data_IF_875412919489
#
_entry.id   IF_875412919489
#
_cell.length_a   1.000
_cell.length_b   1.000
_cell.length_c   1.000
_cell.angle_alpha   90.00
_cell.angle_beta   90.00
_cell.angle_gamma   90.00
#
_symmetry.space_group_name_H-M   'P 1'
#
loop_
_entity.id
_entity.type
_entity.pdbx_description
1 polymer ?
#
# COMPACT_ATOMS: atom_id res chain seq x y z
N UNK A 1 24.11 73.34 39.28
CA UNK A 1 24.91 72.60 38.25
C UNK A 1 24.37 71.26 38.53
N UNK A 2 23.88 70.70 37.37
CA UNK A 2 23.74 69.29 37.33
C UNK A 2 23.94 68.42 36.43
N UNK A 3 25.13 67.69 36.82
CA UNK A 3 25.84 66.62 36.16
C UNK A 3 25.24 65.29 35.71
N UNK A 4 24.73 64.84 34.56
CA UNK A 4 24.21 63.57 34.28
C UNK A 4 24.79 62.08 34.80
N UNK A 5 23.89 61.32 35.08
CA UNK A 5 24.02 60.22 34.89
C UNK A 5 24.08 59.46 33.81
N UNK A 6 24.95 58.11 33.36
CA UNK A 6 25.12 57.43 32.56
C UNK A 6 25.12 55.74 32.76
N UNK A 7 24.22 55.11 32.44
CA UNK A 7 24.15 53.54 32.18
C UNK A 7 24.90 53.14 31.54
N UNK A 8 25.18 51.76 31.70
CA UNK A 8 26.48 50.93 31.09
C UNK A 8 25.50 49.90 30.61
N UNK A 9 24.97 49.99 29.57
CA UNK A 9 24.88 48.93 28.68
C UNK A 9 25.79 47.10 27.73
N UNK A 10 25.57 46.62 28.62
CA UNK A 10 25.74 45.15 28.23
C UNK A 10 25.29 44.74 27.58
N UNK A 11 26.12 44.61 25.96
CA UNK A 11 25.79 43.87 24.62
C UNK A 11 26.18 42.48 24.98
N UNK A 12 25.44 41.92 25.12
CA UNK A 12 25.29 40.18 24.98
C UNK A 12 24.99 40.14 23.69
N UNK A 13 26.33 39.05 23.14
CA UNK A 13 26.32 38.86 21.52
C UNK A 13 25.57 37.27 22.05
N UNK A 14 24.49 36.86 20.77
CA UNK A 14 23.32 35.78 20.86
C UNK A 14 23.94 35.15 19.86
N UNK A 15 25.14 33.58 20.19
CA UNK A 15 25.38 33.09 18.78
C UNK A 15 24.61 32.15 18.70
N UNK A 16 23.91 32.31 17.33
CA UNK A 16 23.12 31.26 16.95
C UNK A 16 23.51 30.30 16.41
N UNK A 17 23.42 29.15 16.82
CA UNK A 17 23.96 28.05 16.53
C UNK A 17 23.35 27.25 15.22
N UNK A 18 23.59 27.63 14.16
CA UNK A 18 23.16 26.71 13.34
C UNK A 18 22.83 25.33 13.17
N UNK A 19 21.40 24.85 13.35
CA UNK A 19 20.91 23.59 13.49
C UNK A 19 21.27 23.14 12.46
N UNK A 20 21.71 22.37 11.47
CA UNK A 20 22.80 21.74 10.24
C UNK A 20 21.13 20.23 10.64
N UNK A 21 20.39 20.58 9.70
CA UNK A 21 19.03 19.71 9.42
C UNK A 21 19.95 18.93 8.64
N UNK A 22 20.44 17.44 8.99
CA UNK A 22 20.82 16.66 8.05
C UNK A 22 19.38 15.58 7.71
N UNK A 23 19.43 15.41 6.26
CA UNK A 23 18.38 14.94 5.46
C UNK A 23 18.23 13.58 6.21
N UNK A 24 17.30 12.90 6.59
CA UNK A 24 16.81 11.87 7.44
C UNK A 24 17.00 10.64 5.84
N UNK A 25 17.67 10.11 5.85
CA UNK A 25 18.23 8.75 5.01
C UNK A 25 16.44 8.01 4.76
N UNK A 26 14.90 8.10 4.69
CA UNK A 26 14.61 7.56 4.69
C UNK A 26 14.84 5.77 4.13
N UNK A 27 14.79 4.92 4.84
CA UNK A 27 14.98 3.46 4.10
C UNK A 27 14.13 3.04 2.88
N UNK A 28 14.76 2.62 2.07
CA UNK A 28 14.46 2.24 0.65
C UNK A 28 13.41 1.30 1.08
N UNK A 29 11.96 1.46 1.21
CA UNK A 29 10.55 1.23 1.16
C UNK A 29 10.56 0.23 -0.54
N UNK A 30 10.13 -0.79 -0.75
CA UNK A 30 9.96 -1.22 -2.27
C UNK A 30 8.54 -1.10 -1.43
N UNK A 31 7.24 -0.76 -2.34
CA UNK A 31 5.94 -0.88 -2.28
C UNK A 31 5.20 -1.83 -3.63
N UNK A 32 4.09 -2.54 -2.59
CA UNK A 32 3.48 -3.84 -3.51
C UNK A 32 1.91 -3.57 -3.15
N UNK A 33 0.75 -3.36 -3.93
CA UNK A 33 -0.23 -2.88 -3.60
C UNK A 33 -0.82 -4.43 -3.63
N UNK A 34 -2.34 -4.26 -2.52
CA UNK A 34 -2.44 -5.63 -1.38
C UNK A 34 -3.38 -6.56 -3.25
N UNK A 35 -4.21 -6.08 -3.70
CA UNK A 35 -4.64 -6.37 -5.17
C UNK A 35 -3.81 -6.85 -5.73
N UNK A 36 -2.50 -6.72 -6.04
CA UNK A 36 -1.01 -7.35 -6.96
C UNK A 36 -1.02 -8.52 -5.98
N UNK A 37 -0.70 -8.39 -4.90
CA UNK A 37 -0.07 -9.29 -4.04
C UNK A 37 -1.09 -10.39 -3.79
N UNK A 38 -2.57 -10.33 -4.12
CA UNK A 38 -3.79 -11.14 -3.48
C UNK A 38 -4.19 -11.88 -5.19
N UNK A 39 -3.47 -11.65 -6.02
CA UNK A 39 -3.51 -12.17 -7.54
C UNK A 39 -4.73 -11.72 -8.31
N UNK A 40 -5.52 -10.66 -7.38
CA UNK A 40 -6.26 -10.13 -8.53
C UNK A 40 -6.46 -8.96 -9.63
N UNK A 41 -4.90 -8.80 -10.12
CA UNK A 41 -4.52 -8.09 -11.30
C UNK A 41 -4.18 -8.99 -12.74
N UNK A 42 -4.40 -10.35 -12.59
CA UNK A 42 -3.94 -11.41 -13.28
C UNK A 42 -2.46 -10.95 -13.58
N UNK A 43 -1.71 -10.56 -12.95
CA UNK A 43 -0.38 -10.45 -13.18
C UNK A 43 0.17 -11.59 -11.85
N UNK A 44 1.91 -11.77 -12.75
CA UNK A 44 2.96 -12.58 -11.99
C UNK A 44 2.71 -11.89 -10.46
N UNK A 45 2.45 -13.06 -9.16
CA UNK A 45 2.53 -12.28 -8.30
C UNK A 45 3.95 -11.70 -7.85
N UNK A 46 4.23 -10.70 -6.69
CA UNK A 46 5.40 -9.91 -7.10
C UNK A 46 6.55 -10.61 -6.43
N UNK A 47 7.50 -10.25 -6.96
CA UNK A 47 9.15 -10.52 -6.15
C UNK A 47 9.72 -9.90 -4.97
N UNK A 48 10.14 -10.32 -4.11
CA UNK A 48 10.66 -10.10 -3.21
C UNK A 48 11.98 -10.57 -2.92
N UNK A 49 13.13 -9.78 -2.80
CA UNK A 49 14.34 -10.22 -2.67
C UNK A 49 15.32 -10.47 -1.60
N UNK A 50 16.17 -11.55 -1.05
CA UNK A 50 16.50 -11.31 -0.20
C UNK A 50 18.23 -11.80 0.19
N UNK A 51 18.92 -10.64 0.50
CA UNK A 51 19.93 -10.63 0.65
C UNK A 51 20.94 -10.80 1.46
N UNK A 52 22.29 -11.72 1.53
CA UNK A 52 22.73 -12.18 2.47
C UNK A 52 23.05 -11.69 3.00
N UNK A 53 23.25 -11.87 4.76
CA UNK A 53 23.65 -10.65 6.08
C UNK A 53 22.18 -9.58 6.11
N UNK A 54 21.47 -9.56 5.71
CA UNK A 54 20.34 -8.55 5.35
C UNK A 54 19.26 -9.33 5.71
N UNK A 55 18.42 -8.73 6.85
CA UNK A 55 16.59 -9.12 6.94
C UNK A 55 15.74 -8.20 5.95
N UNK A 56 14.61 -8.77 5.46
CA UNK A 56 13.87 -7.99 4.45
C UNK A 56 12.66 -8.10 5.72
N UNK A 57 11.68 -7.11 5.92
CA UNK A 57 10.62 -6.93 6.57
C UNK A 57 9.41 -6.74 5.27
N UNK A 58 8.38 -7.77 5.62
CA UNK A 58 7.08 -7.61 4.72
C UNK A 58 6.21 -7.53 5.90
N UNK A 59 5.90 -5.79 5.29
CA UNK A 59 4.90 -4.90 6.28
C UNK A 59 3.45 -5.54 5.61
N UNK A 60 2.23 -5.51 6.72
CA UNK A 60 0.89 -5.20 6.12
C UNK A 60 -0.03 -4.30 7.35
N UNK A 61 1.56 -3.20 8.07
CA UNK A 61 0.72 -2.49 9.04
C UNK A 61 -0.44 -1.58 7.72
N UNK A 62 -0.18 -0.99 7.10
CA UNK A 62 -0.80 -0.33 6.12
C UNK A 62 -2.61 -0.35 6.21
N UNK A 63 -2.51 -2.03 5.81
CA UNK A 63 -3.45 -2.28 5.40
C UNK A 63 -4.89 -2.94 6.79
N UNK A 64 -3.71 -2.56 7.91
CA UNK A 64 -4.73 -3.14 9.15
C UNK A 64 -4.99 -4.33 8.92
N UNK A 65 -4.70 -4.85 8.49
CA UNK A 65 -4.69 -6.55 9.12
C UNK A 65 -3.81 -7.21 9.83
N UNK A 66 -4.03 -8.42 10.48
CA UNK A 66 -3.43 -9.30 11.14
C UNK A 66 -3.17 -10.55 10.81
N UNK A 67 -1.99 -11.26 10.51
CA UNK A 67 -1.70 -12.31 9.93
C UNK A 67 -1.64 -13.77 11.04
N UNK A 68 -2.27 -14.75 10.36
CA UNK A 68 -3.25 -14.86 10.69
C UNK A 68 -2.38 -16.70 10.51
N UNK A 69 -1.58 -16.76 9.45
CA UNK A 69 -1.24 -17.51 8.99
C UNK A 69 0.08 -17.82 8.08
N UNK A 70 1.20 -18.18 7.74
CA UNK A 70 2.11 -18.29 7.07
C UNK A 70 2.57 -19.30 7.00
N UNK A 71 2.95 -19.51 5.18
CA UNK A 71 3.82 -20.82 4.76
C UNK A 71 4.98 -20.69 3.49
N UNK A 72 5.90 -21.33 3.46
CA UNK A 72 6.30 -21.08 2.37
C UNK A 72 6.84 -22.48 1.74
N UNK A 73 6.72 -22.87 0.58
CA UNK A 73 6.80 -23.98 -0.18
C UNK A 73 8.20 -24.58 0.30
N UNK A 74 9.39 -23.72 -0.27
CA UNK A 74 10.50 -24.71 0.05
C UNK A 74 11.56 -23.30 1.17
N UNK A 75 11.49 -23.92 2.42
CA UNK A 75 12.43 -23.10 3.52
C UNK A 75 13.83 -23.31 3.55
N UNK A 76 14.33 -24.15 2.13
CA UNK A 76 15.66 -24.63 2.47
C UNK A 76 16.94 -23.33 2.71
N UNK A 77 16.23 -21.95 2.81
CA UNK A 77 17.31 -21.13 2.71
C UNK A 77 16.46 -19.98 3.07
N UNK A 78 15.31 -19.99 3.78
CA UNK A 78 14.78 -18.93 4.18
C UNK A 78 14.47 -19.20 5.66
N UNK A 79 14.70 -18.63 6.55
CA UNK A 79 14.06 -18.53 7.98
C UNK A 79 12.69 -16.87 7.99
N UNK A 80 11.96 -17.18 9.07
CA UNK A 80 10.65 -15.92 9.13
C UNK A 80 10.69 -16.35 10.27
N UNK A 81 10.69 -14.61 10.79
CA UNK A 81 10.08 -14.04 11.90
C UNK A 81 8.96 -13.11 11.89
N UNK A 82 8.35 -13.43 13.26
CA UNK A 82 6.96 -11.93 12.84
C UNK A 82 7.29 -10.90 14.33
N UNK A 83 6.46 -9.30 14.28
CA UNK A 83 6.79 -8.63 15.18
C UNK A 83 5.73 -9.52 16.09
N UNK A 84 5.11 -9.76 16.34
CA UNK A 84 4.26 -10.70 17.64
C UNK A 84 4.12 -12.31 17.36
N UNK A 85 4.05 -12.61 18.53
CA UNK A 85 3.72 -14.19 18.12
C UNK A 85 2.46 -14.60 17.52
N UNK A 86 2.73 -15.35 16.31
CA UNK A 86 1.68 -16.44 15.78
C UNK A 86 0.67 -17.23 16.38
N UNK A 87 0.33 -17.05 17.39
CA UNK A 87 -0.83 -18.42 17.71
C UNK A 87 -1.32 -19.06 17.15
N UNK A 88 -0.84 -20.80 16.70
CA UNK A 88 -1.58 -21.36 15.85
C UNK A 88 -2.82 -22.02 16.60
N UNK A 89 -3.86 -21.40 16.93
CA UNK A 89 -5.34 -22.18 17.28
C UNK A 89 -5.33 -21.67 19.52
N UNK A 90 -6.92 -21.66 19.57
CA UNK A 90 -6.96 -21.05 20.91
C UNK A 90 -6.26 -22.72 21.85
N UNK A 91 -5.51 -22.96 22.23
CA UNK A 91 -5.21 -24.41 22.24
C UNK A 91 -3.77 -24.66 23.89
N UNK A 92 -2.97 -23.69 22.69
CA UNK A 92 -1.53 -23.60 23.60
C UNK A 92 -2.12 -22.30 24.91
N UNK A 93 -2.18 -22.64 25.88
CA UNK A 93 -2.32 -22.01 27.34
C UNK A 93 -1.16 -20.55 28.17
N UNK A 94 -0.85 -20.83 27.18
CA UNK A 94 0.81 -19.72 27.57
C UNK A 94 1.16 -18.60 26.00
N UNK A 95 0.56 -19.07 25.28
CA UNK A 95 0.62 -17.98 24.12
C UNK A 95 -0.16 -16.92 24.34
N UNK A 96 0.64 -16.35 24.24
CA UNK A 96 -0.26 -14.55 24.66
C UNK A 96 -0.63 -14.60 23.09
N UNK A 97 -1.85 -13.78 22.68
CA UNK A 97 -2.32 -13.78 21.53
C UNK A 97 -2.22 -12.33 20.83
N UNK A 98 -0.90 -12.79 20.20
CA UNK A 98 -0.30 -11.53 19.19
C UNK A 98 -1.34 -11.04 18.28
N UNK A 99 -0.95 -9.78 17.67
CA UNK A 99 -1.70 -9.66 15.82
C UNK A 99 -1.15 -9.02 15.62
N UNK A 100 0.04 -10.37 14.75
CA UNK A 100 1.49 -9.82 13.79
C UNK A 100 0.68 -9.42 13.09
N UNK A 101 1.58 -8.66 12.32
CA UNK A 101 0.91 -7.13 10.78
C UNK A 101 2.56 -7.44 10.17
N UNK A 102 3.92 -8.01 10.67
CA UNK A 102 4.84 -7.79 9.96
C UNK A 102 5.97 -9.12 10.03
N UNK A 103 6.01 -10.02 8.38
CA UNK A 103 6.70 -11.10 8.53
C UNK A 103 8.70 -10.71 8.55
N UNK A 104 9.38 -10.98 9.22
CA UNK A 104 10.65 -10.57 9.35
C UNK A 104 11.43 -11.96 8.33
N UNK A 105 12.16 -11.56 6.96
CA UNK A 105 12.38 -12.81 6.00
C UNK A 105 14.33 -12.64 6.52
N UNK A 106 14.74 -13.59 6.21
CA UNK A 106 15.86 -14.06 6.30
C UNK A 106 16.58 -15.00 5.46
N UNK A 107 17.26 -14.61 4.54
CA UNK A 107 18.29 -15.80 3.70
C UNK A 107 18.96 -16.45 4.52
N UNK A 108 19.19 -17.88 5.04
CA UNK A 108 20.15 -18.49 5.43
C UNK A 108 20.94 -18.81 4.42
N UNK A 109 21.93 -20.18 4.90
CA UNK A 109 22.89 -20.49 4.46
C UNK A 109 21.93 -22.38 4.13
N UNK A 110 21.63 -22.17 2.58
CA UNK A 110 21.10 -23.29 2.06
C UNK A 110 21.27 -24.71 2.48
N UNK A 111 20.27 -25.15 3.32
CA UNK A 111 19.91 -26.25 3.66
C UNK A 111 19.84 -27.41 2.79
N UNK A 112 20.40 -28.76 2.27
CA UNK A 112 20.12 -29.06 1.09
C UNK A 112 19.58 -30.97 1.82
N UNK A 113 18.38 -30.60 1.59
CA UNK A 113 17.66 -31.82 1.55
C UNK A 113 17.51 -32.96 0.41
N UNK A 114 17.91 -34.32 1.05
CA UNK A 114 17.55 -35.19 0.33
C UNK A 114 16.64 -35.43 -0.45
N UNK A 115 16.30 -35.92 -1.92
CA UNK A 115 15.36 -36.19 -2.60
C UNK A 115 14.30 -34.84 -2.60
N UNK A 116 14.65 -33.35 -2.13
CA UNK A 116 14.16 -32.52 -2.53
C UNK A 116 14.74 -31.71 -3.38
N UNK A 117 14.54 -31.12 -4.91
CA UNK A 117 14.93 -30.67 -6.29
C UNK A 117 15.22 -28.84 -5.51
N UNK A 118 16.47 -28.27 -5.72
CA UNK A 118 16.73 -27.39 -5.42
C UNK A 118 15.91 -26.05 -5.93
N UNK A 119 15.13 -25.29 -5.87
CA UNK A 119 14.56 -24.41 -6.79
C UNK A 119 15.04 -22.71 -6.59
N UNK A 120 15.25 -22.02 -7.60
CA UNK A 120 16.05 -20.95 -7.96
C UNK A 120 15.47 -19.76 -6.83
N UNK A 121 13.93 -20.01 -6.48
CA UNK A 121 13.08 -19.44 -5.73
C UNK A 121 12.48 -20.29 -5.20
N UNK A 122 11.42 -19.57 -4.28
CA UNK A 122 10.29 -20.39 -3.37
C UNK A 122 8.79 -19.77 -3.53
N UNK A 123 7.84 -19.94 -3.43
CA UNK A 123 6.85 -19.11 -3.24
C UNK A 123 6.49 -19.02 -1.19
N UNK A 124 6.03 -17.53 -0.86
CA UNK A 124 4.94 -17.41 0.09
C UNK A 124 4.23 -17.14 -0.05
N UNK A 125 3.20 -17.70 1.16
CA UNK A 125 1.74 -17.10 0.85
C UNK A 125 1.31 -16.71 2.63
N UNK A 126 0.73 -15.45 2.70
CA UNK A 126 0.26 -15.15 3.88
C UNK A 126 -0.94 -15.27 3.87
N UNK A 127 -1.50 -15.78 4.97
CA UNK A 127 -3.06 -15.19 5.38
C UNK A 127 -3.33 -14.50 6.52
N UNK A 128 -4.04 -13.12 5.80
CA UNK A 128 -4.58 -12.12 7.53
C UNK A 128 -5.94 -12.32 7.36
N UNK A 129 -6.36 -11.75 8.40
CA UNK A 129 -7.76 -11.12 8.67
C UNK A 129 -8.01 -9.85 9.42
N UNK A 130 -8.86 -9.23 8.61
CA UNK A 130 -9.20 -7.91 9.04
C UNK A 130 -9.96 -8.17 10.87
N UNK A 131 -10.11 -6.63 11.18
CA UNK A 131 -10.98 -6.87 12.47
C UNK A 131 -12.52 -7.34 12.73
N UNK A 132 -12.90 -7.61 11.34
CA UNK A 132 -14.27 -7.68 11.22
C UNK A 132 -14.05 -9.25 10.75
N UNK A 133 -13.19 -10.27 10.55
CA UNK A 133 -13.28 -11.35 10.45
C UNK A 133 -13.11 -12.19 8.64
N UNK A 134 -12.61 -10.94 8.08
CA UNK A 134 -12.35 -11.18 6.83
C UNK A 134 -11.06 -11.76 6.79
N UNK A 135 -11.14 -12.90 5.99
CA UNK A 135 -9.32 -13.48 5.70
C UNK A 135 -9.33 -12.94 4.16
N UNK A 136 -8.19 -12.76 4.13
CA UNK A 136 -7.61 -12.32 2.73
C UNK A 136 -5.97 -13.40 2.59
N UNK A 137 -6.30 -13.43 1.43
CA UNK A 137 -4.55 -14.34 0.89
C UNK A 137 -3.73 -14.02 0.18
N UNK A 138 -2.31 -13.39 0.23
CA UNK A 138 -1.17 -13.03 -0.04
C UNK A 138 -0.41 -13.66 -0.88
N UNK A 139 0.19 -13.71 -1.95
CA UNK A 139 1.21 -14.53 -2.73
C UNK A 139 2.64 -13.41 -2.81
N UNK A 140 4.14 -13.88 -2.61
CA UNK A 140 5.08 -13.36 -2.76
C UNK A 140 6.29 -14.32 -3.87
N UNK A 141 6.23 -14.40 -5.02
CA UNK A 141 7.40 -15.05 -5.08
C UNK A 141 9.18 -14.55 -4.27
N UNK A 142 9.73 -15.15 -3.85
CA UNK A 142 11.17 -15.20 -2.92
C UNK A 142 12.05 -15.04 -4.29
N UNK A 143 13.39 -14.26 -4.51
CA UNK A 143 14.11 -14.68 -5.17
C UNK A 143 15.43 -14.36 -4.55
N UNK A 144 16.43 -14.52 -4.74
CA UNK A 144 17.83 -14.55 -3.77
C UNK A 144 18.50 -13.67 -4.88
N UNK A 145 18.80 -12.22 -3.71
CA UNK A 145 19.82 -10.90 -4.31
C UNK A 145 21.34 -11.62 -4.12
N UNK A 146 21.98 -10.92 -4.69
CA UNK A 146 23.41 -10.40 -4.56
C UNK A 146 23.71 -8.90 -4.13
N UNK A 147 25.43 -8.94 -3.32
CA UNK A 147 25.73 -7.95 -2.85
C UNK A 147 24.39 -6.79 -1.78
N UNK A 148 24.73 -5.46 -1.73
CA UNK A 148 23.50 -5.14 -1.08
C UNK A 148 22.28 -4.41 -1.33
N UNK A 149 21.55 -4.82 -0.64
CA UNK A 149 19.92 -4.74 -0.57
C UNK A 149 19.66 -3.37 -1.53
N UNK A 150 18.47 -3.47 -2.14
CA UNK A 150 17.85 -2.32 -2.97
C UNK A 150 16.71 -1.57 -1.66
N UNK A 151 16.26 -2.43 -0.72
CA UNK A 151 15.11 -2.12 0.49
C UNK A 151 15.41 -3.39 1.16
N UNK A 152 15.12 -2.78 2.18
CA UNK A 152 15.12 -3.25 3.92
C UNK A 152 13.40 -4.07 3.77
N UNK A 153 12.76 -3.07 3.67
CA UNK A 153 11.47 -3.33 3.88
C UNK A 153 10.27 -3.26 2.77
N UNK A 154 9.04 -4.59 2.41
CA UNK A 154 8.61 -4.42 1.24
C UNK A 154 7.36 -3.80 2.07
N UNK A 155 6.63 -2.94 1.63
CA UNK A 155 5.13 -2.75 2.26
C UNK A 155 4.22 -2.97 1.10
N UNK A 156 3.08 -3.89 2.04
CA UNK A 156 1.98 -3.75 1.27
C UNK A 156 0.66 -2.92 1.76
N UNK A 157 0.53 -2.20 1.04
CA UNK A 157 -0.09 -0.93 0.45
C UNK A 157 -1.82 -1.60 0.81
N UNK A 158 -2.70 -0.94 1.60
CA UNK A 158 -4.12 -1.28 1.24
C UNK A 158 -4.90 -0.83 -0.33
N UNK A 159 -4.85 -1.80 -1.14
CA UNK A 159 -5.84 -1.38 -2.15
C UNK A 159 -6.97 -0.36 -1.90
N UNK A 160 -6.04 0.93 -2.37
CA UNK A 160 -6.94 2.18 -2.30
C UNK A 160 -8.55 1.87 -2.68
N UNK A 161 -9.53 1.93 -2.24
CA UNK A 161 -11.17 2.22 -2.08
C UNK A 161 -10.48 2.67 -4.20
N UNK A 162 -9.86 3.14 -4.42
CA UNK A 162 -9.38 3.36 -6.00
C UNK A 162 -9.01 1.76 -6.18
N UNK A 163 -9.84 1.29 -6.73
CA UNK A 163 -9.54 -0.15 -7.79
C UNK A 163 -8.39 0.26 -8.54
N UNK A 164 -7.41 -0.84 -8.84
CA UNK A 164 -6.58 -0.49 -9.77
C UNK A 164 -7.43 -1.23 -11.17
N UNK A 165 -8.60 -1.68 -11.08
CA UNK A 165 -9.86 -1.74 -11.77
C UNK A 165 -10.39 -0.63 -12.62
N UNK A 166 -10.58 0.55 -11.77
CA UNK A 166 -11.13 1.51 -11.86
C UNK A 166 -10.57 2.77 -12.34
N UNK A 167 -11.06 3.10 -13.71
CA UNK A 167 -9.43 4.27 -14.16
C UNK A 167 -10.62 5.15 -14.40
N UNK A 168 -10.22 6.28 -14.76
CA UNK A 168 -10.77 7.35 -15.12
C UNK A 168 -12.20 6.85 -16.17
N UNK A 169 -11.72 6.17 -16.90
CA UNK A 169 -13.10 5.24 -18.03
C UNK A 169 -14.34 4.93 -17.28
N UNK A 170 -13.87 4.40 -15.48
CA UNK A 170 -15.17 4.11 -15.16
C UNK A 170 -15.69 5.07 -14.38
N UNK A 171 -14.79 5.93 -13.86
CA UNK A 171 -15.60 6.92 -13.29
C UNK A 171 -16.60 7.81 -14.33
N UNK A 172 -15.92 7.88 -15.67
CA UNK A 172 -17.20 8.79 -16.72
C UNK A 172 -17.84 7.53 -16.61
N UNK A 173 -18.10 6.49 -16.64
CA UNK A 173 -19.31 5.36 -16.91
C UNK A 173 -20.11 5.92 -16.13
N UNK A 174 -20.10 5.87 -14.98
CA UNK A 174 -20.64 6.11 -13.41
C UNK A 174 -20.92 7.47 -13.67
N UNK A 175 -20.29 8.56 -14.02
CA UNK A 175 -21.32 10.16 -14.52
C UNK A 175 -22.35 9.93 -15.26
N UNK A 176 -22.13 8.55 -16.19
CA UNK A 176 -23.51 8.85 -17.28
C UNK A 176 -24.69 7.96 -16.28
N UNK A 177 -24.18 7.01 -15.84
CA UNK A 177 -25.00 6.46 -14.69
C UNK A 177 -25.96 7.63 -13.67
N UNK A 178 -25.06 8.63 -13.12
CA UNK A 178 -25.39 9.48 -12.51
C UNK A 178 -26.15 10.44 -12.95
N UNK A 179 -26.00 10.66 -14.25
CA UNK A 179 -27.09 11.81 -15.06
C UNK A 179 -28.32 11.18 -15.65
N UNK A 180 -28.11 9.62 -16.01
CA UNK A 180 -29.44 8.83 -16.14
C UNK A 180 -30.34 8.93 -15.34
N UNK A 181 -29.98 8.58 -13.83
CA UNK A 181 -30.67 8.53 -12.48
C UNK A 181 -31.44 9.91 -12.05
N UNK A 182 -31.08 10.70 -12.92
CA UNK A 182 -31.38 12.31 -12.43
C UNK A 182 -30.41 12.90 -11.37
N UNK A 183 -29.02 12.01 -10.88
CA UNK A 183 -28.29 12.35 -9.16
C UNK A 183 -27.49 13.46 -9.70
N UNK A 184 -27.32 14.25 -11.23
CA UNK A 184 -26.29 14.80 -11.40
C UNK A 184 -27.11 15.21 -13.02
N UNK A 185 -26.82 16.27 -12.97
CA UNK A 185 -26.68 16.98 -14.36
C UNK A 185 -25.76 18.42 -15.15
N UNK A 186 -25.47 17.71 -16.50
CA UNK A 186 -24.55 18.63 -17.08
C UNK A 186 -24.23 20.41 -16.66
N UNK A 187 -25.51 21.47 -16.48
CA UNK A 187 -25.48 22.63 -15.74
C UNK A 187 -24.91 22.83 -14.37
N UNK A 188 -24.53 22.00 -13.35
CA UNK A 188 -23.92 21.73 -12.07
C UNK A 188 -22.80 21.78 -12.43
N UNK A 189 -22.35 22.85 -11.51
CA UNK A 189 -20.97 22.93 -10.90
C UNK A 189 -19.97 21.71 -10.67
N UNK A 190 -20.13 20.84 -9.65
CA UNK A 190 -19.94 19.38 -9.77
C UNK A 190 -19.59 18.94 -10.98
N UNK A 191 -20.71 18.86 -11.73
CA UNK A 191 -20.16 17.97 -13.69
C UNK A 191 -19.17 18.76 -13.73
N UNK A 192 -18.71 20.01 -13.94
CA UNK A 192 -17.43 20.85 -14.63
C UNK A 192 -16.18 20.23 -13.90
N UNK A 193 -16.63 20.16 -12.42
CA UNK A 193 -15.26 19.62 -11.55
C UNK A 193 -14.78 17.76 -11.86
N UNK A 194 -15.61 17.51 -12.07
CA UNK A 194 -15.85 15.75 -12.28
C UNK A 194 -15.19 15.44 -13.44
N UNK A 195 -15.18 17.06 -14.64
CA UNK A 195 -14.70 16.77 -16.39
C UNK A 195 -13.25 17.71 -15.96
N UNK A 196 -13.02 18.46 -15.22
CA UNK A 196 -11.75 18.80 -14.97
C UNK A 196 -11.33 17.55 -14.42
N UNK A 197 -11.68 16.65 -13.24
CA UNK A 197 -10.80 15.60 -12.79
C UNK A 197 -10.64 14.55 -13.90
N UNK A 198 -11.87 14.32 -14.96
CA UNK A 198 -11.46 13.01 -15.73
C UNK A 198 -10.18 13.40 -17.10
N UNK A 199 -9.79 15.54 -17.34
CA UNK A 199 -9.10 15.67 -18.15
C UNK A 199 -7.67 15.51 -17.55
N UNK A 200 -7.46 16.21 -16.16
CA UNK A 200 -6.80 15.94 -15.74
C UNK A 200 -5.84 14.29 -15.11
N UNK A 201 -6.91 13.43 -14.62
CA UNK A 201 -6.28 12.18 -14.90
C UNK A 201 -5.78 11.15 -16.08
N UNK A 202 -6.47 11.65 -17.15
CA UNK A 202 -5.92 11.37 -18.52
C UNK A 202 -5.19 11.98 -19.09
N UNK A 203 -4.30 13.29 -18.93
CA UNK A 203 -3.51 14.00 -18.77
C UNK A 203 -1.95 13.31 -17.86
N UNK A 204 -2.33 12.57 -17.12
CA UNK A 204 -1.18 11.26 -16.74
C UNK A 204 -0.99 11.63 -14.94
N UNK A 205 -2.01 12.63 -14.98
CA UNK A 205 -1.85 13.25 -12.85
C UNK A 205 -2.29 11.89 -12.48
N UNK A 206 -1.81 11.78 -11.12
CA UNK A 206 -2.32 10.35 -10.34
C UNK A 206 -3.60 10.93 -9.84
N UNK A 207 -4.23 9.65 -9.65
CA UNK A 207 -6.17 9.89 -9.27
C UNK A 207 -6.47 10.90 -8.07
N UNK A 208 -5.66 10.55 -6.51
CA UNK A 208 -5.50 11.28 -5.34
C UNK A 208 -5.11 12.89 -6.17
N UNK A 209 -4.19 13.40 -6.84
CA UNK A 209 -3.43 14.69 -7.23
C UNK A 209 -4.86 15.21 -8.11
N UNK A 210 -5.24 14.43 -8.77
CA UNK A 210 -6.23 15.29 -9.81
C UNK A 210 -7.77 15.04 -9.36
N UNK A 211 -8.29 14.59 -8.17
CA UNK A 211 -9.33 14.69 -7.69
C UNK A 211 -9.02 16.12 -6.61
N UNK A 212 -8.16 16.63 -5.89
CA UNK A 212 -7.68 17.52 -4.80
C UNK A 212 -7.56 18.55 -5.69
N UNK A 213 -6.84 18.81 -7.05
CA UNK A 213 -6.66 19.47 -8.01
C UNK A 213 -8.13 20.41 -8.15
N UNK A 214 -9.45 19.13 -8.71
CA UNK A 214 -10.33 19.23 -9.28
C UNK A 214 -11.43 19.48 -8.43
N UNK A 215 -10.92 19.65 -7.03
CA UNK A 215 -12.03 19.71 -5.89
C UNK A 215 -13.02 18.97 -6.14
N UNK A 216 -13.03 17.89 -6.13
CA UNK A 216 -13.52 16.44 -6.35
C UNK A 216 -13.22 15.80 -4.70
N UNK A 217 -14.39 15.32 -3.63
CA UNK A 217 -13.72 14.26 -3.02
C UNK A 217 -13.60 12.99 -3.32
N UNK A 218 -12.15 12.26 -2.83
CA UNK A 218 -11.71 10.76 -2.86
C UNK A 218 -13.19 9.59 -2.96
N UNK A 219 -14.44 10.32 -2.14
CA UNK A 219 -15.39 9.12 -1.76
C UNK A 219 -16.47 9.52 -3.29
N UNK A 220 -16.35 10.30 -3.63
CA UNK A 220 -17.56 10.84 -4.88
C UNK A 220 -16.42 10.25 -6.09
N UNK A 221 -15.49 10.34 -6.28
CA UNK A 221 -14.79 9.72 -7.57
C UNK A 221 -14.52 8.07 -7.22
N UNK A 222 -14.75 7.63 -6.23
CA UNK A 222 -14.58 6.11 -6.16
C UNK A 222 -16.20 5.79 -6.40
N UNK A 223 -17.41 5.75 -5.62
CA UNK A 223 -18.55 5.92 -5.91
C UNK A 223 -19.03 5.65 -7.59
N UNK A 224 -18.49 7.03 -8.27
CA UNK A 224 -18.80 7.00 -9.10
C UNK A 224 -18.17 5.60 -10.13
N UNK A 225 -16.55 5.80 -9.84
CA UNK A 225 -16.21 4.41 -10.66
C UNK A 225 -16.87 3.30 -10.31
N UNK A 226 -17.06 2.76 -9.27
CA UNK A 226 -17.81 1.52 -8.78
C UNK A 226 -19.17 1.53 -9.70
N UNK A 227 -20.08 2.73 -9.50
CA UNK A 227 -21.15 2.56 -10.51
C UNK A 227 -20.79 2.37 -11.97
N UNK A 228 -19.50 2.81 -12.67
CA UNK A 228 -19.17 2.61 -13.56
C UNK A 228 -18.88 1.44 -14.05
N UNK A 229 -18.08 0.35 -13.26
CA UNK A 229 -17.56 -0.97 -13.30
C UNK A 229 -18.66 -1.59 -12.98
N UNK A 230 -19.74 -1.14 -12.16
CA UNK A 230 -21.22 -2.52 -12.58
C UNK A 230 -21.82 -2.21 -13.77
N UNK A 231 -21.83 -1.01 -14.19
CA UNK A 231 -22.54 -0.79 -15.34
C UNK A 231 -21.86 -1.74 -16.88
N UNK A 232 -20.34 -2.04 -16.69
CA UNK A 232 -19.37 -2.99 -17.54
C UNK A 232 -19.70 -3.95 -17.25
N UNK A 233 -20.16 -4.46 -16.31
CA UNK A 233 -20.24 -6.13 -16.03
C UNK A 233 -21.98 -6.65 -16.33
N UNK A 234 -22.81 -5.54 -16.02
CA UNK A 234 -23.86 -5.53 -15.65
C UNK A 234 -24.46 -4.63 -17.74
N UNK A 235 -24.48 -5.22 -18.37
CA UNK A 235 -25.30 -3.67 -19.44
C UNK A 235 -26.64 -3.90 -19.10
N UNK A 236 -27.35 -2.66 -19.57
CA UNK A 236 -28.88 -2.31 -18.98
C UNK A 236 -29.23 -3.16 -20.01
N UNK A 237 -30.54 -4.52 -19.97
CA UNK A 237 -31.23 -5.08 -20.90
C UNK A 237 -32.31 -4.13 -21.91
N UNK A 238 -31.84 -3.26 -22.49
CA UNK A 238 -32.59 -2.39 -23.54
C UNK A 238 -31.81 -1.84 -24.56
N UNK A 239 -30.35 -2.32 -24.75
CA UNK A 239 -30.13 -1.77 -26.37
C UNK A 239 -30.87 -2.80 -27.02
N UNK A 240 -31.97 -2.89 -26.94
CA UNK A 240 -32.20 -2.95 -28.83
C UNK A 240 -31.22 -2.48 -29.93
N UNK A 241 -30.93 -3.41 -30.49
CA UNK A 241 -30.57 -2.79 -31.83
C UNK A 241 -31.31 -2.62 -32.64
N UNK A 242 -31.28 -1.39 -33.51
CA UNK A 242 -31.30 -0.62 -34.64
C UNK A 242 -30.58 -0.30 -35.19
#
# INVERSE_FOLDING_TARGET
MKTPWTPWIVIGALSLAGISSHPAQAQSAYSVSASHAQGLTGSQSPVIHLWPGYGTNLSFIPTNESIVRVWIDDPSRVALDFDEPLCPTVADSGCVSGRPSVVHLRRVQGLSFENLPRASGTLLTVITETSGGDRRLYEFRIAFGTGEPDYHTVVVNPTSPIHPLLGPGDVRRGLQVAESRGLIAQNQDLWNRLQTFLRLAQGGLAVPAAAAQAGVSPELITRLAEWGASARDDPPLNSTAL
#
